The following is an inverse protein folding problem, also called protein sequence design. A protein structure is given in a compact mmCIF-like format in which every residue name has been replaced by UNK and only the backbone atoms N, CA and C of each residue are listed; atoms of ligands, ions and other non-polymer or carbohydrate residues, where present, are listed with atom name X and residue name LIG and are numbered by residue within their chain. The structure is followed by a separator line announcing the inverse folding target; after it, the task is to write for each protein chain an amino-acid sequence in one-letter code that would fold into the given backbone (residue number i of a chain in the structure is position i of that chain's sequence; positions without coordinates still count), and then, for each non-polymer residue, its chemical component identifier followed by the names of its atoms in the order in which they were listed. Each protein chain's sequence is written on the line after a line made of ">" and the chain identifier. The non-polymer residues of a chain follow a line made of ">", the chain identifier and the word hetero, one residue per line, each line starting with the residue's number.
data_IF_985846248289
#
_entry.id   IF_985846248289
#
_cell.length_a   1.000
_cell.length_b   1.000
_cell.length_c   1.000
_cell.angle_alpha   90.00
_cell.angle_beta   90.00
_cell.angle_gamma   90.00
#
_symmetry.space_group_name_H-M   'P 1'
#
loop_
_entity.id
_entity.type
_entity.pdbx_description
1 polymer ?
#
# COMPACT_ATOMS: atom_id res chain seq x y z
N UNK A 1 -25.35 22.40 -1.66
CA UNK A 1 -26.19 22.88 -2.49
C UNK A 1 -27.48 22.69 -1.83
N UNK A 2 -28.66 22.67 -2.30
CA UNK A 2 -29.96 22.78 -2.08
C UNK A 2 -30.73 21.84 -1.26
N UNK A 3 -30.22 20.70 -1.37
CA UNK A 3 -30.29 19.58 -0.29
C UNK A 3 -29.53 19.39 1.06
N UNK A 4 -28.60 20.91 1.07
CA UNK A 4 -27.65 20.52 1.99
C UNK A 4 -27.30 19.52 2.18
N UNK A 5 -26.41 18.78 0.85
CA UNK A 5 -25.10 18.43 0.71
C UNK A 5 -24.10 19.16 0.48
N UNK A 6 -23.00 18.68 1.05
CA UNK A 6 -21.82 19.75 0.58
C UNK A 6 -21.41 18.85 -0.09
N UNK A 7 -21.02 19.70 -1.37
CA UNK A 7 -20.31 19.42 -2.88
C UNK A 7 -18.99 20.15 -2.68
N UNK A 8 -18.34 20.33 -1.98
CA UNK A 8 -17.47 20.94 -2.29
C UNK A 8 -16.41 21.53 -1.02
N UNK A 9 -15.00 20.67 -0.65
CA UNK A 9 -14.22 21.25 0.48
C UNK A 9 -13.22 21.89 0.19
N UNK A 10 -12.64 22.30 0.36
CA UNK A 10 -11.37 23.47 0.69
C UNK A 10 -10.73 24.16 1.45
N UNK A 11 -9.36 24.29 1.71
CA UNK A 11 -8.74 25.39 2.45
C UNK A 11 -8.25 26.70 1.78
N UNK A 12 -8.11 27.84 2.44
CA UNK A 12 -7.76 29.18 2.48
C UNK A 12 -7.20 30.02 3.47
N UNK A 13 -5.76 30.68 3.22
CA UNK A 13 -5.24 31.42 3.50
C UNK A 13 -6.60 32.90 4.51
N UNK A 14 -6.90 33.18 2.93
CA UNK A 14 -8.00 34.18 2.90
C UNK A 14 -9.15 33.74 2.43
N UNK A 15 -10.80 32.90 2.93
CA UNK A 15 -11.24 32.31 2.95
C UNK A 15 -11.93 33.54 1.53
N UNK A 16 -12.09 35.07 1.93
CA UNK A 16 -12.87 36.02 1.02
C UNK A 16 -12.21 35.85 -0.34
N UNK A 17 -10.91 35.95 -0.72
CA UNK A 17 -9.99 35.54 -1.90
C UNK A 17 -10.16 34.44 -2.44
N UNK A 18 -10.54 33.20 -1.83
CA UNK A 18 -10.62 31.97 -2.07
C UNK A 18 -11.92 31.89 -2.79
N UNK A 19 -13.54 32.46 -1.76
CA UNK A 19 -14.82 32.24 -2.22
C UNK A 19 -15.07 33.16 -3.59
N UNK A 20 -14.16 34.49 -3.38
CA UNK A 20 -14.56 35.48 -4.46
C UNK A 20 -13.98 34.95 -5.75
N UNK A 21 -12.97 34.20 -5.91
CA UNK A 21 -12.28 33.66 -7.25
C UNK A 21 -13.43 32.74 -8.40
N UNK A 22 -14.11 31.97 -7.17
CA UNK A 22 -14.91 31.24 -7.79
C UNK A 22 -16.39 31.77 -8.56
N UNK A 23 -16.68 33.40 -7.84
CA UNK A 23 -17.85 33.82 -8.76
C UNK A 23 -17.31 35.07 -9.81
N UNK A 24 -15.85 35.25 -9.70
CA UNK A 24 -15.43 36.30 -10.83
C UNK A 24 -15.72 35.35 -12.18
N UNK A 25 -16.22 36.27 -13.04
CA UNK A 25 -15.99 36.03 -14.49
C UNK A 25 -14.86 35.69 -15.00
N UNK A 26 -13.55 35.02 -14.65
CA UNK A 26 -13.02 35.04 -15.75
C UNK A 26 -13.02 33.73 -16.87
N UNK A 27 -12.92 33.66 -17.94
CA UNK A 27 -12.78 33.28 -19.29
C UNK A 27 -12.50 32.14 -19.25
N UNK A 28 -11.41 31.49 -18.12
CA UNK A 28 -10.52 30.34 -17.82
C UNK A 28 -10.98 29.19 -16.24
N UNK A 29 -12.47 29.20 -16.47
CA UNK A 29 -12.49 28.42 -15.88
C UNK A 29 -13.09 27.11 -16.16
N UNK A 30 -12.56 25.88 -15.42
CA UNK A 30 -13.50 24.35 -16.09
C UNK A 30 -14.50 24.21 -15.89
N UNK A 31 -14.89 23.40 -17.25
CA UNK A 31 -16.73 23.38 -17.13
C UNK A 31 -17.11 22.77 -15.76
N UNK A 32 -16.34 21.88 -15.07
CA UNK A 32 -16.70 21.30 -13.69
C UNK A 32 -17.13 22.54 -12.58
N UNK A 33 -15.68 23.71 -12.78
CA UNK A 33 -16.18 24.13 -11.63
C UNK A 33 -17.35 25.26 -11.99
N UNK A 34 -17.47 25.61 -13.12
CA UNK A 34 -18.89 26.18 -13.53
C UNK A 34 -20.02 26.06 -13.46
N UNK A 35 -19.97 24.52 -13.22
CA UNK A 35 -21.18 23.77 -12.95
C UNK A 35 -21.17 23.49 -11.13
N UNK A 36 -19.93 23.30 -10.71
CA UNK A 36 -19.87 23.58 -9.21
C UNK A 36 -20.87 25.03 -8.69
N UNK A 37 -20.17 26.11 -9.11
CA UNK A 37 -20.38 27.11 -8.68
C UNK A 37 -22.31 26.84 -8.96
N UNK A 38 -22.87 26.76 -10.21
CA UNK A 38 -24.43 26.75 -10.07
C UNK A 38 -25.24 25.82 -9.24
N UNK A 39 -24.46 25.09 -8.40
CA UNK A 39 -25.42 24.02 -7.45
C UNK A 39 -24.89 24.59 -6.07
N UNK A 40 -24.03 25.86 -6.02
CA UNK A 40 -23.51 26.74 -4.98
C UNK A 40 -25.56 27.22 -4.31
N UNK A 41 -25.81 26.55 -3.19
CA UNK A 41 -27.02 27.49 -2.45
C UNK A 41 -26.25 28.03 -1.49
N UNK A 42 -25.28 27.14 -0.37
CA UNK A 42 -24.42 28.62 0.65
C UNK A 42 -22.94 27.24 0.64
N UNK A 43 -21.93 28.41 1.35
CA UNK A 43 -21.25 27.71 1.77
C UNK A 43 -21.00 28.14 3.74
N UNK A 44 -20.34 27.81 4.09
CA UNK A 44 -19.62 27.43 5.85
C UNK A 44 -18.21 27.48 5.52
N UNK A 45 -18.32 28.16 6.73
CA UNK A 45 -16.68 28.29 6.95
C UNK A 45 -16.32 27.96 8.65
N UNK A 46 -14.93 27.62 9.04
CA UNK A 46 -14.33 27.31 10.21
C UNK A 46 -12.88 27.61 9.77
N UNK A 47 -12.95 28.16 11.11
CA UNK A 47 -11.59 29.28 11.19
C UNK A 47 -10.49 28.30 12.33
N UNK A 48 -9.38 27.91 11.83
CA UNK A 48 -8.29 27.53 12.40
C UNK A 48 -7.07 28.61 12.53
N UNK A 49 -6.32 27.34 13.71
CA UNK A 49 -4.95 28.23 14.42
C UNK A 49 -4.00 28.16 13.59
N UNK A 50 -4.15 27.28 12.41
CA UNK A 50 -2.59 26.81 11.63
C UNK A 50 -3.13 26.41 10.39
N UNK A 51 -2.38 26.47 9.62
CA UNK A 51 -2.39 25.86 8.07
C UNK A 51 -2.43 24.68 8.07
N UNK A 52 -1.75 24.32 9.07
CA UNK A 52 -1.76 22.69 9.33
C UNK A 52 -3.21 21.69 9.84
N UNK A 53 -3.89 22.47 10.56
CA UNK A 53 -4.57 22.48 11.21
C UNK A 53 -6.01 22.18 10.16
N UNK A 54 -5.86 23.29 9.20
CA UNK A 54 -7.00 23.71 8.13
C UNK A 54 -6.44 22.26 7.09
N UNK A 55 -5.40 22.00 7.07
CA UNK A 55 -5.25 20.62 5.83
C UNK A 55 -5.68 19.46 7.09
N UNK A 56 -5.62 19.03 7.43
CA UNK A 56 -6.05 18.02 9.09
C UNK A 56 -7.86 18.17 8.67
N UNK A 57 -8.09 19.45 8.78
CA UNK A 57 -9.63 19.68 9.02
C UNK A 57 -10.15 18.92 7.32
N UNK A 58 -9.61 19.80 6.47
CA UNK A 58 -10.15 19.62 4.99
C UNK A 58 -9.78 18.00 4.67
N UNK A 59 -9.05 17.30 4.59
CA UNK A 59 -8.65 15.67 4.94
C UNK A 59 -9.91 15.09 5.41
N UNK A 60 -10.38 15.21 6.84
CA UNK A 60 -11.72 14.70 7.31
C UNK A 60 -12.92 15.11 7.05
N UNK A 61 -12.97 16.34 6.32
CA UNK A 61 -14.25 16.36 6.13
C UNK A 61 -14.23 15.70 4.30
N UNK A 62 -13.05 16.02 3.14
CA UNK A 62 -13.15 15.28 2.50
C UNK A 62 -13.71 14.02 2.78
N UNK A 63 -12.81 12.84 3.33
CA UNK A 63 -13.10 11.86 3.88
C UNK A 63 -14.92 11.52 4.06
N UNK A 64 -15.29 12.11 4.96
CA UNK A 64 -16.84 11.90 5.74
C UNK A 64 -17.90 12.40 4.85
N UNK A 65 -17.66 13.15 3.75
CA UNK A 65 -18.72 13.79 3.36
C UNK A 65 -18.63 13.42 1.56
N UNK A 66 -17.32 12.73 1.26
CA UNK A 66 -17.00 12.75 -0.41
C UNK A 66 -17.49 13.31 -1.18
N UNK A 67 -17.46 14.70 -1.80
CA UNK A 67 -18.20 15.77 -1.96
C UNK A 67 -17.50 15.78 -3.74
N UNK A 68 -18.89 15.87 -4.12
CA UNK A 68 -18.57 15.66 -5.83
C UNK A 68 -17.79 17.00 -6.24
N UNK A 69 -16.96 17.46 -5.99
CA UNK A 69 -16.38 18.47 -6.87
C UNK A 69 -15.26 18.65 -5.92
N UNK A 70 -14.42 17.67 -5.09
CA UNK A 70 -13.11 17.35 -4.93
C UNK A 70 -12.28 16.36 -5.37
N UNK A 71 -11.21 16.13 -5.84
CA UNK A 71 -10.70 15.00 -6.36
C UNK A 71 -10.71 14.02 -5.74
N UNK A 72 -11.01 12.67 -5.87
CA UNK A 72 -11.02 11.68 -4.84
C UNK A 72 -10.58 10.95 -4.83
N UNK A 73 -9.68 10.10 -4.23
CA UNK A 73 -9.29 8.52 -4.56
C UNK A 73 -10.62 7.54 -4.49
N UNK A 74 -10.67 6.59 -5.54
CA UNK A 74 -11.72 5.72 -5.68
C UNK A 74 -11.44 4.45 -5.10
N UNK A 75 -10.35 3.88 -4.41
CA UNK A 75 -10.26 2.96 -3.77
C UNK A 75 -9.82 2.89 -2.61
N UNK A 76 -10.03 2.36 -1.15
CA UNK A 76 -9.88 2.34 0.03
C UNK A 76 -8.84 1.19 -0.10
N UNK A 77 -7.92 0.81 -0.36
CA UNK A 77 -7.60 -0.34 -0.12
C UNK A 77 -6.94 -0.60 1.39
N UNK A 78 -7.24 -1.52 1.92
CA UNK A 78 -6.53 -2.14 3.19
C UNK A 78 -5.36 -3.12 2.94
N UNK A 79 -4.35 -2.44 3.13
CA UNK A 79 -2.90 -3.53 2.63
C UNK A 79 -2.62 -4.32 4.25
N UNK A 80 -2.24 -5.59 3.36
CA UNK A 80 -1.89 -6.71 4.51
C UNK A 80 -0.41 -6.49 4.99
N UNK A 81 0.22 -6.71 6.29
CA UNK A 81 0.98 -6.80 6.70
C UNK A 81 1.64 -8.26 8.01
N UNK A 82 2.59 -8.74 7.74
CA UNK A 82 3.11 -9.50 8.70
C UNK A 82 3.77 -8.88 9.98
N UNK A 83 3.14 -9.51 10.74
CA UNK A 83 2.77 -8.99 12.33
C UNK A 83 3.88 -9.99 13.10
N UNK A 84 4.72 -9.39 13.69
CA UNK A 84 6.21 -10.60 14.73
C UNK A 84 5.47 -9.88 15.97
N UNK A 85 5.47 -10.69 16.79
CA UNK A 85 4.95 -10.64 18.28
C UNK A 85 6.18 -10.20 18.79
N UNK A 86 6.90 -9.70 18.73
CA UNK A 86 8.14 -9.73 19.38
C UNK A 86 8.13 -9.54 21.27
N UNK A 87 7.40 -8.94 21.30
CA UNK A 87 6.70 -8.35 23.09
C UNK A 87 6.68 -9.64 23.56
N UNK A 88 6.07 -10.73 22.84
CA UNK A 88 5.63 -12.01 23.46
C UNK A 88 6.61 -13.05 23.91
N UNK A 89 7.26 -13.67 24.64
CA UNK A 89 7.69 -14.39 25.43
C UNK A 89 8.61 -16.00 24.23
N UNK A 90 7.72 -15.90 23.58
CA UNK A 90 7.45 -16.96 22.40
C UNK A 90 6.87 -16.57 21.19
N UNK A 91 7.52 -15.70 20.48
CA UNK A 91 7.00 -14.48 19.22
C UNK A 91 5.89 -15.48 18.39
N UNK A 92 4.86 -14.98 17.82
CA UNK A 92 4.33 -15.67 16.37
C UNK A 92 4.02 -14.72 15.15
N UNK A 93 4.44 -15.24 14.63
CA UNK A 93 4.15 -14.69 12.69
C UNK A 93 2.75 -14.22 12.39
N UNK A 94 2.01 -13.83 12.21
CA UNK A 94 0.96 -13.63 11.73
C UNK A 94 0.54 -12.17 10.59
N UNK A 95 -0.76 -12.82 9.60
CA UNK A 95 -1.33 -11.48 9.16
C UNK A 95 -1.86 -10.43 10.18
N UNK A 96 -1.86 -9.54 9.88
CA UNK A 96 -2.01 -7.67 9.98
C UNK A 96 -2.84 -7.40 8.92
N UNK A 97 -4.38 -6.46 9.38
CA UNK A 97 -4.69 -5.34 8.62
C UNK A 97 -4.27 -3.92 9.09
N UNK A 98 -4.00 -3.59 10.25
CA UNK A 98 -3.95 -2.95 10.81
C UNK A 98 -2.44 -2.81 11.71
N UNK A 99 -1.21 -1.81 11.55
CA UNK A 99 -0.91 -1.83 12.81
C UNK A 99 -1.18 -1.15 13.96
N UNK A 100 -0.82 -1.56 15.25
CA UNK A 100 -0.94 -1.43 16.21
C UNK A 100 0.11 -1.25 17.15
N UNK A 101 0.12 0.38 18.04
CA UNK A 101 1.09 0.43 19.00
C UNK A 101 1.50 -0.35 20.09
N UNK A 102 1.85 -1.61 19.63
CA UNK A 102 1.69 -2.86 20.88
C UNK A 102 3.58 -3.44 20.90
N UNK A 103 4.00 -2.48 20.31
CA UNK A 103 5.73 -3.07 20.32
C UNK A 103 6.17 -4.51 19.27
N UNK A 104 5.24 -4.76 18.71
CA UNK A 104 5.45 -5.94 17.74
C UNK A 104 6.02 -4.98 16.76
N UNK A 105 6.67 -5.89 15.83
CA UNK A 105 7.20 -5.57 14.21
C UNK A 105 6.27 -5.92 13.41
N UNK A 106 6.21 -5.03 12.75
CA UNK A 106 5.28 -4.89 11.19
C UNK A 106 6.32 -4.63 10.17
N UNK A 107 6.02 -6.06 9.09
CA UNK A 107 6.63 -5.93 7.94
C UNK A 107 5.52 -5.59 6.55
N UNK A 108 5.33 -4.83 5.70
CA UNK A 108 5.04 -4.05 4.75
C UNK A 108 4.88 -2.54 4.49
N UNK A 109 3.90 -2.24 3.63
CA UNK A 109 2.82 -3.20 2.98
C UNK A 109 2.86 -3.98 1.87
N UNK A 110 2.17 -4.95 1.96
CA UNK A 110 2.05 -5.71 1.22
C UNK A 110 0.79 -5.83 0.31
N UNK A 111 0.84 -6.23 -1.14
CA UNK A 111 -0.49 -5.96 -2.43
C UNK A 111 -1.27 -7.14 -1.83
N UNK A 112 -0.57 -8.30 -1.61
CA UNK A 112 -1.82 -9.43 -1.60
C UNK A 112 -1.66 -10.16 -0.34
N UNK A 113 -3.02 -10.01 0.32
CA UNK A 113 -3.28 -11.09 1.23
C UNK A 113 -2.40 -12.49 0.84
N UNK A 114 -2.89 -13.32 -0.23
CA UNK A 114 -2.63 -14.51 -0.51
C UNK A 114 -0.79 -14.79 -0.31
N UNK A 115 0.28 -13.66 -0.65
CA UNK A 115 1.46 -13.74 -1.25
C UNK A 115 1.68 -13.56 0.59
N UNK A 116 1.05 -13.18 1.50
CA UNK A 116 1.46 -12.82 2.85
C UNK A 116 1.14 -14.00 3.82
N UNK A 117 0.01 -14.68 3.29
CA UNK A 117 -0.18 -16.13 4.01
C UNK A 117 1.15 -17.42 3.17
N UNK A 118 1.13 -17.28 2.15
CA UNK A 118 2.30 -17.93 1.76
C UNK A 118 3.76 -18.05 2.62
N UNK A 119 3.87 -16.28 2.54
CA UNK A 119 5.51 -16.21 3.31
C UNK A 119 5.66 -16.62 4.28
N UNK A 120 4.35 -16.64 5.11
CA UNK A 120 3.89 -17.05 6.37
C UNK A 120 4.14 -18.12 6.63
N UNK A 121 3.32 -19.46 5.81
CA UNK A 121 3.78 -20.53 5.90
C UNK A 121 5.19 -21.23 5.55
N UNK A 122 5.42 -20.40 5.02
CA UNK A 122 7.19 -20.67 4.77
C UNK A 122 7.89 -20.30 5.33
N UNK A 123 7.48 -19.27 6.47
CA UNK A 123 8.49 -19.04 7.67
C UNK A 123 8.13 -20.13 8.43
N UNK A 124 7.14 -20.81 9.08
CA UNK A 124 6.69 -21.76 9.86
C UNK A 124 7.35 -22.78 9.62
N UNK A 125 7.37 -23.63 8.18
CA UNK A 125 8.31 -24.47 7.16
C UNK A 125 9.82 -24.57 7.74
N UNK A 126 10.16 -23.62 7.81
CA UNK A 126 11.55 -22.94 7.65
C UNK A 126 12.27 -23.07 9.31
N UNK A 127 11.24 -21.98 9.62
CA UNK A 127 11.83 -22.01 11.33
C UNK A 127 11.08 -22.30 12.25
N UNK A 128 9.98 -23.20 12.11
CA UNK A 128 9.35 -23.99 13.24
C UNK A 128 8.53 -22.85 14.35
N UNK A 129 8.05 -21.87 13.85
CA UNK A 129 7.46 -21.26 15.03
C UNK A 129 5.64 -21.62 14.93
N UNK A 130 5.37 -21.86 15.97
CA UNK A 130 4.53 -21.86 16.37
C UNK A 130 3.46 -20.50 15.97
N UNK A 131 2.02 -21.15 15.70
CA UNK A 131 1.15 -20.51 15.33
C UNK A 131 0.20 -20.12 16.06
N UNK A 132 -0.29 -21.01 17.58
CA UNK A 132 -1.71 -21.04 18.16
C UNK A 132 -1.03 -19.52 19.07
N UNK A 133 -2.44 -19.72 19.71
CA UNK A 133 -2.93 -18.70 20.50
C UNK A 133 -2.40 -18.84 22.41
N UNK A 134 -2.35 -19.98 22.47
CA UNK A 134 -1.74 -20.17 23.08
C UNK A 134 -0.95 -19.31 24.45
N UNK A 135 -1.58 -18.96 25.84
CA UNK A 135 -0.92 -17.95 26.55
C UNK A 135 0.70 -18.12 27.09
N UNK A 136 1.72 -18.52 26.46
CA UNK A 136 2.82 -19.07 27.28
C UNK A 136 3.64 -17.69 27.74
N UNK A 137 4.47 -18.00 29.50
CA UNK A 137 4.02 -19.34 29.40
C UNK A 137 3.54 -20.13 30.24
N UNK A 138 2.06 -19.31 30.47
CA UNK A 138 1.20 -19.73 31.38
C UNK A 138 0.12 -21.08 30.91
N UNK A 139 0.39 -21.20 30.16
CA UNK A 139 0.14 -22.77 29.55
C UNK A 139 0.91 -23.67 28.92
N UNK A 140 2.27 -23.81 29.50
CA UNK A 140 3.23 -24.89 29.48
C UNK A 140 2.66 -26.18 30.32
N UNK A 141 2.54 -27.35 29.36
CA UNK A 141 2.05 -28.42 29.76
C UNK A 141 0.67 -28.76 30.27
N UNK A 142 -0.02 -27.58 29.88
CA UNK A 142 -1.70 -28.23 30.40
C UNK A 142 -2.25 -28.56 29.35
N UNK A 143 -2.10 -28.90 27.98
CA UNK A 143 -2.43 -29.28 26.74
C UNK A 143 -1.66 -30.22 26.06
N UNK A 144 -1.98 -31.61 25.47
CA UNK A 144 -0.93 -32.07 24.58
C UNK A 144 -0.69 -31.33 23.50
N UNK A 145 0.28 -31.59 22.78
CA UNK A 145 1.00 -30.74 21.45
C UNK A 145 0.27 -31.29 20.00
N UNK A 146 -0.03 -29.88 19.47
CA UNK A 146 -1.09 -29.92 18.55
C UNK A 146 -0.48 -30.07 17.21
N UNK A 147 -1.12 -30.56 16.19
CA UNK A 147 -0.56 -31.34 14.89
C UNK A 147 0.46 -30.29 13.95
N UNK A 148 0.50 -29.10 14.83
CA UNK A 148 1.83 -29.08 14.29
C UNK A 148 3.00 -29.18 14.09
N UNK A 149 3.50 -29.60 15.84
CA UNK A 149 4.47 -30.13 16.12
C UNK A 149 4.98 -31.85 15.46
N UNK A 150 3.84 -32.46 15.28
CA UNK A 150 3.93 -33.62 14.53
C UNK A 150 4.31 -33.90 13.12
N UNK A 151 3.38 -32.61 12.26
CA UNK A 151 3.90 -32.46 10.93
C UNK A 151 5.47 -31.24 11.16
N UNK A 152 6.12 -31.18 11.81
CA UNK A 152 7.43 -30.75 11.99
C UNK A 152 7.34 -29.20 11.93
N UNK A 153 5.83 -28.68 11.68
CA UNK A 153 6.11 -27.06 11.81
C UNK A 153 6.23 -26.40 12.96
N UNK A 154 6.38 -26.79 14.42
CA UNK A 154 6.10 -25.92 15.48
C UNK A 154 7.11 -27.05 16.53
N UNK A 155 8.13 -26.02 17.00
CA UNK A 155 8.96 -26.59 18.05
C UNK A 155 8.44 -27.08 19.43
N UNK A 156 6.81 -26.93 19.41
CA UNK A 156 5.94 -27.13 20.55
C UNK A 156 6.80 -26.39 22.33
N UNK A 157 6.90 -25.04 22.10
CA UNK A 157 7.38 -24.45 23.45
C UNK A 157 6.28 -24.06 24.44
N UNK A 158 5.37 -24.67 23.62
CA UNK A 158 4.20 -25.07 25.05
C UNK A 158 4.22 -25.98 25.55
N UNK A 159 5.22 -27.06 25.19
CA UNK A 159 5.48 -28.13 26.40
C UNK A 159 6.63 -28.52 27.15
N UNK A 160 7.25 -26.92 27.05
CA UNK A 160 8.70 -27.03 27.25
C UNK A 160 9.98 -27.67 26.65
N UNK A 161 9.86 -28.09 25.20
CA UNK A 161 10.50 -28.56 24.25
C UNK A 161 11.45 -27.83 23.67
N UNK A 162 11.67 -26.63 24.01
CA UNK A 162 12.49 -25.91 23.44
C UNK A 162 12.66 -24.87 24.40
N UNK A 163 13.61 -24.46 24.71
CA UNK A 163 13.92 -22.92 25.61
C UNK A 163 13.30 -21.53 25.20
N UNK A 164 13.45 -21.01 25.85
CA UNK A 164 12.69 -19.61 25.17
C UNK A 164 14.50 -18.81 24.69
N UNK A 165 15.35 -18.87 24.81
CA UNK A 165 16.11 -18.20 24.74
C UNK A 165 16.92 -18.98 22.71
N UNK A 166 16.66 -20.42 22.76
CA UNK A 166 16.51 -21.15 21.62
C UNK A 166 15.71 -20.64 20.69
N UNK A 167 14.14 -20.91 21.03
CA UNK A 167 13.23 -20.02 20.17
C UNK A 167 13.34 -18.39 19.87
N UNK A 168 14.33 -17.90 20.65
CA UNK A 168 14.20 -16.32 20.20
C UNK A 168 15.30 -16.31 18.98
N UNK A 169 16.05 -17.46 19.05
CA UNK A 169 17.09 -17.35 17.77
C UNK A 169 16.38 -17.08 16.87
N UNK A 170 15.52 -18.50 16.69
CA UNK A 170 15.00 -18.74 15.71
C UNK A 170 13.90 -17.62 14.98
N UNK A 171 13.54 -16.84 16.06
CA UNK A 171 12.96 -15.17 15.93
C UNK A 171 13.79 -14.77 15.35
N UNK A 172 14.86 -14.43 15.60
CA UNK A 172 15.52 -13.77 14.99
C UNK A 172 16.18 -13.85 13.64
N UNK A 173 16.36 -15.00 13.26
CA UNK A 173 16.48 -15.85 11.72
C UNK A 173 15.06 -15.17 10.95
N UNK A 174 13.81 -15.38 11.42
CA UNK A 174 12.98 -14.61 10.88
C UNK A 174 13.12 -13.36 10.54
N UNK A 175 13.46 -12.56 11.61
CA UNK A 175 13.42 -11.09 11.71
C UNK A 175 14.47 -10.68 10.36
N UNK A 176 15.65 -11.16 10.08
CA UNK A 176 16.44 -11.45 9.00
C UNK A 176 15.81 -11.72 7.72
N UNK A 177 15.07 -12.80 7.96
CA UNK A 177 14.87 -13.14 6.40
C UNK A 177 13.84 -12.06 5.72
N UNK A 178 13.29 -11.43 6.63
CA UNK A 178 11.61 -10.52 6.81
C UNK A 178 12.76 -8.90 6.43
N UNK A 179 13.63 -8.96 6.45
CA UNK A 179 14.70 -7.88 6.40
C UNK A 179 15.40 -8.40 4.94
N UNK A 180 14.99 -9.50 4.62
CA UNK A 180 15.46 -9.91 3.11
C UNK A 180 17.07 -10.51 2.72
N UNK A 181 17.59 -10.91 4.15
CA UNK A 181 18.81 -11.90 4.00
C UNK A 181 18.37 -12.88 3.82
N UNK A 182 18.88 -13.60 2.31
CA UNK A 182 18.00 -14.65 2.15
C UNK A 182 19.37 -15.90 2.01
N UNK A 183 20.46 -15.18 2.23
CA UNK A 183 21.57 -16.02 2.07
C UNK A 183 21.77 -17.07 3.05
N UNK A 184 21.54 -16.93 4.27
CA UNK A 184 21.85 -17.65 5.55
C UNK A 184 21.09 -19.17 5.37
N UNK A 185 19.81 -19.08 4.68
CA UNK A 185 18.75 -19.85 4.87
C UNK A 185 19.19 -20.88 3.99
N UNK A 186 19.05 -19.90 2.42
CA UNK A 186 19.67 -20.49 1.17
C UNK A 186 20.88 -21.52 1.87
N UNK A 187 22.36 -21.16 2.20
CA UNK A 187 23.35 -22.19 2.17
C UNK A 187 23.15 -22.98 3.19
N UNK A 188 22.18 -23.21 4.43
CA UNK A 188 21.84 -24.06 5.14
C UNK A 188 20.60 -25.15 4.62
N UNK A 189 19.75 -24.40 3.46
CA UNK A 189 18.97 -25.69 3.06
C UNK A 189 19.43 -26.36 1.84
N UNK A 190 20.59 -25.43 0.72
CA UNK A 190 21.81 -26.41 0.06
C UNK A 190 22.56 -27.73 0.56
N UNK A 191 22.87 -27.18 1.56
CA UNK A 191 23.35 -28.14 2.65
C UNK A 191 23.03 -29.13 2.77
N UNK A 192 21.85 -29.28 3.43
CA UNK A 192 20.73 -30.21 3.84
C UNK A 192 20.19 -30.89 2.85
N UNK A 193 19.98 -29.93 1.59
CA UNK A 193 19.73 -31.10 0.31
C UNK A 193 21.10 -31.94 -0.54
N UNK A 194 22.15 -31.65 -0.40
CA UNK A 194 23.50 -32.55 -0.26
C UNK A 194 23.19 -33.40 0.59
N UNK A 195 23.21 -33.08 2.21
CA UNK A 195 23.41 -34.24 2.95
C UNK A 195 22.49 -35.38 2.73
N UNK A 196 21.02 -34.99 2.78
CA UNK A 196 19.67 -35.98 2.10
C UNK A 196 20.02 -36.62 0.82
N UNK A 197 20.67 -36.18 -0.22
CA UNK A 197 21.48 -37.01 -1.42
C UNK A 197 22.41 -38.15 -1.07
N UNK A 198 23.30 -37.38 -0.54
CA UNK A 198 24.58 -38.15 -0.10
C UNK A 198 24.06 -39.70 0.56
N UNK A 199 22.78 -39.29 1.40
CA UNK A 199 22.38 -40.69 2.10
C UNK A 199 21.33 -41.15 1.46
N UNK A 200 21.02 -40.92 0.54
CA UNK A 200 19.85 -41.70 -0.02
C UNK A 200 18.83 -41.39 0.06
N UNK A 201 18.15 -40.21 0.64
CA UNK A 201 17.34 -39.17 1.08
C UNK A 201 16.42 -38.82 0.55
N UNK A 202 16.27 -38.87 -0.68
CA UNK A 202 15.62 -38.17 -2.01
C UNK A 202 14.43 -37.66 -2.12
N UNK A 203 13.43 -38.62 -1.21
CA UNK A 203 12.24 -37.67 -0.74
C UNK A 203 12.22 -36.20 0.18
N UNK A 204 13.15 -36.26 1.06
CA UNK A 204 13.78 -35.09 1.59
C UNK A 204 15.02 -33.98 1.30
N UNK A 205 15.58 -34.44 0.24
CA UNK A 205 16.68 -33.64 -0.96
C UNK A 205 15.15 -32.83 -1.79
N UNK A 206 14.23 -33.43 -2.29
CA UNK A 206 12.96 -32.83 -3.05
C UNK A 206 12.73 -31.79 -1.97
N UNK A 207 11.89 -32.16 -0.67
CA UNK A 207 11.40 -31.14 0.16
C UNK A 207 12.36 -29.82 0.19
N UNK A 208 13.64 -29.99 0.01
CA UNK A 208 14.61 -28.94 0.61
C UNK A 208 14.86 -28.24 -0.80
N UNK A 209 15.07 -28.52 -1.38
CA UNK A 209 14.94 -28.41 -3.50
C UNK A 209 13.52 -27.36 -3.22
N UNK A 210 12.92 -27.60 -3.17
CA UNK A 210 11.34 -27.03 -3.12
C UNK A 210 11.23 -25.83 -2.58
N UNK A 211 11.40 -25.73 -0.87
CA UNK A 211 12.41 -24.79 -0.16
C UNK A 211 13.13 -23.66 -0.82
N UNK A 212 14.30 -24.06 -1.59
CA UNK A 212 14.80 -23.09 -2.19
C UNK A 212 14.00 -22.30 -3.04
N UNK A 213 13.68 -23.29 -3.66
CA UNK A 213 12.36 -22.74 -5.04
C UNK A 213 11.71 -21.54 -4.16
N UNK A 214 11.23 -21.92 -3.03
CA UNK A 214 10.02 -20.83 -2.41
C UNK A 214 10.68 -19.51 -2.11
N UNK A 215 12.06 -19.79 -1.56
CA UNK A 215 12.59 -18.79 -1.11
C UNK A 215 13.13 -17.81 -2.39
N UNK A 216 13.65 -18.83 -3.14
CA UNK A 216 14.48 -18.22 -4.28
C UNK A 216 13.18 -16.91 -5.24
N UNK A 217 12.06 -17.20 -5.43
CA UNK A 217 10.82 -16.83 -5.60
C UNK A 217 10.64 -15.55 -4.96
N UNK A 218 10.70 -15.55 -3.67
CA UNK A 218 10.53 -14.51 -3.17
C UNK A 218 11.35 -13.34 -3.48
N UNK A 219 12.56 -14.33 -3.14
CA UNK A 219 13.88 -12.78 -3.40
C UNK A 219 14.38 -12.10 -5.01
N UNK A 220 13.68 -13.01 -5.56
CA UNK A 220 13.29 -12.59 -7.36
C UNK A 220 12.51 -11.52 -6.61
N UNK A 221 11.14 -11.42 -6.58
CA UNK A 221 10.25 -10.34 -6.43
C UNK A 221 10.72 -9.28 -6.25
N UNK A 222 11.93 -9.69 -5.47
CA UNK A 222 12.31 -8.17 -4.63
C UNK A 222 13.45 -7.16 -5.18
N UNK A 223 13.47 -7.67 -6.04
CA UNK A 223 15.21 -7.78 -7.40
C UNK A 223 15.86 -6.08 -7.31
N UNK A 224 14.78 -4.92 -6.91
CA UNK A 224 15.45 -3.39 -6.66
C UNK A 224 15.35 -3.50 -5.56
N UNK A 225 17.19 -3.52 -5.54
CA UNK A 225 17.70 -3.26 -4.38
C UNK A 225 18.47 -1.49 -4.69
N UNK A 226 18.18 -0.92 -3.56
CA UNK A 226 18.76 0.39 -3.57
C UNK A 226 19.79 0.23 -2.17
N UNK A 227 21.23 -0.05 -2.26
CA UNK A 227 22.26 -0.10 -1.35
C UNK A 227 22.04 1.11 0.03
N UNK A 228 21.18 1.67 -0.12
CA UNK A 228 20.86 2.41 1.32
C UNK A 228 19.95 2.47 1.89
N UNK A 229 19.14 0.85 2.15
CA UNK A 229 18.59 0.47 2.94
C UNK A 229 17.26 0.84 3.48
N UNK A 230 16.81 2.11 2.89
CA UNK A 230 15.85 3.01 3.49
C UNK A 230 14.04 2.83 2.84
N UNK A 231 13.39 2.97 4.25
CA UNK A 231 12.03 2.87 3.65
C UNK A 231 11.75 4.10 2.67
N UNK A 232 11.14 3.84 1.72
CA UNK A 232 10.33 4.64 0.67
C UNK A 232 9.36 4.57 0.34
N UNK A 233 8.64 5.25 -0.22
CA UNK A 233 7.61 5.11 -1.53
C UNK A 233 7.92 6.26 -2.88
N UNK A 234 7.91 5.75 -3.60
CA UNK A 234 7.71 6.62 -4.87
C UNK A 234 6.29 6.70 -5.65
N UNK A 235 5.97 7.73 -5.68
CA UNK A 235 4.87 7.93 -6.15
C UNK A 235 4.59 8.80 -7.28
N UNK A 236 4.20 8.53 -8.20
CA UNK A 236 3.75 9.01 -9.73
C UNK A 236 2.09 8.75 -10.32
N UNK A 237 2.15 10.24 -11.33
CA UNK A 237 0.83 10.23 -11.80
C UNK A 237 1.19 10.06 -13.45
N UNK A 238 0.14 9.54 -14.03
CA UNK A 238 -0.37 9.54 -15.49
C UNK A 238 -1.84 10.28 -15.29
N UNK A 239 -2.04 11.27 -16.11
CA UNK A 239 -3.81 12.00 -15.99
C UNK A 239 -4.09 12.42 -17.87
N UNK A 240 -5.10 11.49 -18.22
CA UNK A 240 -5.86 12.33 -19.44
C UNK A 240 -6.49 13.66 -18.89
N UNK A 241 -7.93 13.66 -19.81
CA UNK A 241 -8.54 14.63 -19.53
C UNK A 241 -10.31 14.63 -18.72
N UNK A 242 -9.96 13.20 -17.71
CA UNK A 242 -10.69 12.54 -17.01
C UNK A 242 -10.63 12.19 -15.80
N UNK A 243 -9.45 11.17 -16.28
CA UNK A 243 -9.02 10.40 -15.33
C UNK A 243 -8.08 10.68 -14.75
N UNK A 244 -7.13 9.91 -14.17
CA UNK A 244 -5.73 10.00 -13.54
C UNK A 244 -5.68 8.78 -13.05
N UNK A 245 -4.33 8.05 -12.53
CA UNK A 245 -3.78 7.04 -12.30
C UNK A 245 -2.72 7.39 -11.53
N UNK A 246 -2.47 7.37 -10.04
CA UNK A 246 -0.78 7.22 -9.50
C UNK A 246 -0.78 5.89 -9.44
N UNK A 247 0.75 5.40 -9.69
CA UNK A 247 1.18 3.97 -9.05
C UNK A 247 2.39 4.60 -8.11
N UNK A 248 2.14 3.96 -7.09
CA UNK A 248 2.93 3.41 -5.85
C UNK A 248 3.58 2.52 -5.95
N UNK A 249 4.90 2.58 -5.64
CA UNK A 249 5.65 1.35 -5.43
C UNK A 249 6.57 2.02 -4.20
N UNK A 250 6.19 0.16 -3.32
CA UNK A 250 6.77 0.33 -1.73
C UNK A 250 8.14 -0.57 -1.56
N UNK A 251 8.91 0.40 -1.17
CA UNK A 251 10.26 0.21 -1.17
C UNK A 251 10.66 0.01 0.27
N UNK A 252 10.91 -0.94 0.97
CA UNK A 252 11.37 -0.96 2.82
C UNK A 252 12.67 -2.21 2.73
N UNK A 253 13.87 -1.71 3.29
CA UNK A 253 15.28 -2.02 3.69
C UNK A 253 15.71 -2.04 2.24
N UNK A 254 15.44 -0.64 1.60
CA UNK A 254 16.08 -0.79 -0.17
C UNK A 254 15.44 -1.77 -1.06
N UNK A 255 14.66 -2.50 -0.77
CA UNK A 255 13.66 -3.40 -1.35
C UNK A 255 12.74 -3.11 -2.26
N UNK A 256 11.84 -3.75 -3.60
CA UNK A 256 10.51 -3.32 -3.67
C UNK A 256 9.84 -4.45 -3.17
N UNK A 257 8.96 -4.21 -2.35
CA UNK A 257 7.88 -5.04 -1.31
C UNK A 257 6.63 -5.33 -1.98
N UNK A 258 6.45 -4.07 -3.04
CA UNK A 258 4.85 -4.15 -3.34
C UNK A 258 4.85 -3.16 -4.61
N UNK A 259 3.89 -2.65 -5.83
CA UNK A 259 3.44 -1.69 -6.52
C UNK A 259 2.13 -2.22 -6.53
N UNK A 260 1.32 -0.77 -6.41
CA UNK A 260 -0.25 -0.77 -6.55
C UNK A 260 -0.33 0.61 -7.14
N UNK A 261 -1.56 0.76 -8.03
CA UNK A 261 -1.85 1.98 -8.58
C UNK A 261 -3.39 2.46 -7.94
N UNK A 262 -3.84 3.56 -7.99
CA UNK A 262 -4.84 3.95 -7.76
C UNK A 262 -5.48 4.94 -8.93
N UNK A 263 -6.86 4.98 -9.19
CA UNK A 263 -7.80 5.74 -10.69
C UNK A 263 -8.22 6.62 -9.23
N UNK A 264 -8.07 7.70 -9.86
CA UNK A 264 -8.88 8.86 -8.86
C UNK A 264 -9.74 9.82 -10.35
N UNK A 265 -10.65 10.21 -10.17
CA UNK A 265 -11.78 10.89 -11.35
C UNK A 265 -11.25 12.51 -10.96
N UNK A 266 -10.98 13.39 -12.24
CA UNK A 266 -10.64 14.39 -12.02
C UNK A 266 -11.69 15.47 -12.19
N UNK A 267 -12.08 16.47 -11.48
CA UNK A 267 -12.68 17.55 -11.25
C UNK A 267 -12.54 18.54 -12.31
N UNK A 268 -11.50 18.88 -12.72
CA UNK A 268 -11.31 20.28 -14.20
C UNK A 268 -9.82 19.53 -14.14
N UNK A 269 -9.31 20.85 -14.97
CA UNK A 269 -7.57 20.74 -15.35
C UNK A 269 -6.97 20.39 -14.56
N UNK A 270 -6.82 19.73 -13.46
CA UNK A 270 -6.04 19.60 -12.44
C UNK A 270 -4.26 19.26 -13.14
N UNK A 271 -3.42 19.96 -12.86
CA UNK A 271 -1.96 19.61 -12.53
C UNK A 271 -1.57 18.34 -12.27
N UNK A 272 -0.98 17.68 -12.75
CA UNK A 272 0.08 16.20 -11.82
C UNK A 272 0.61 16.96 -10.53
N UNK A 273 0.75 17.92 -10.25
CA UNK A 273 1.34 18.21 -8.78
C UNK A 273 0.03 18.53 -7.64
N UNK A 274 -1.22 19.15 -8.07
CA UNK A 274 -2.12 19.37 -7.47
C UNK A 274 -2.67 17.73 -7.29
N UNK A 275 -2.99 16.54 -8.56
CA UNK A 275 -3.24 15.41 -8.25
C UNK A 275 -2.44 14.73 -7.12
N UNK A 276 -1.36 14.75 -7.21
CA UNK A 276 -0.35 14.04 -6.40
C UNK A 276 -0.35 14.86 -4.72
N UNK A 277 -0.64 16.00 -4.28
CA UNK A 277 -0.92 16.64 -3.30
C UNK A 277 -2.14 16.30 -2.84
N UNK A 278 -3.02 15.99 -3.64
CA UNK A 278 -4.88 15.32 -3.06
C UNK A 278 -4.31 13.73 -2.70
N UNK A 279 -3.74 13.06 -3.34
CA UNK A 279 -3.27 11.76 -3.75
C UNK A 279 -2.56 11.36 -1.90
N UNK A 280 -1.38 12.07 -1.89
CA UNK A 280 -0.88 11.63 -0.78
C UNK A 280 -1.65 11.99 0.71
N UNK A 281 -2.18 13.34 0.72
CA UNK A 281 -3.14 13.71 2.10
C UNK A 281 -4.44 12.99 1.81
N UNK A 282 -5.38 12.11 0.95
CA UNK A 282 -6.34 11.26 0.91
C UNK A 282 -5.77 9.49 1.85
N UNK A 283 -4.31 9.44 0.57
CA UNK A 283 -3.33 8.06 0.54
C UNK A 283 -3.15 7.64 2.13
N UNK A 284 -2.44 8.60 2.55
CA UNK A 284 -1.74 8.54 4.44
C UNK A 284 -2.62 9.63 5.10
N UNK A 285 -3.81 9.89 4.94
CA UNK A 285 -4.70 9.84 5.93
C UNK A 285 -5.28 8.55 6.84
N UNK A 286 -5.54 7.56 5.87
CA UNK A 286 -6.30 6.35 6.12
C UNK A 286 -4.62 5.34 6.27
N UNK A 287 -3.55 5.45 5.26
CA UNK A 287 -2.20 4.28 5.76
C UNK A 287 -1.99 4.52 6.95
N UNK A 288 -1.76 3.33 7.53
CA UNK A 288 -1.37 3.28 9.18
C UNK A 288 0.37 3.09 9.06
N UNK A 289 0.97 3.02 8.10
CA UNK A 289 2.16 3.19 8.02
C UNK A 289 2.78 3.89 6.97
N UNK A 290 3.69 4.85 7.37
CA UNK A 290 4.26 6.23 6.55
C UNK A 290 6.07 6.11 6.70
N UNK A 291 6.29 5.99 5.57
CA UNK A 291 7.45 6.19 4.94
C UNK A 291 8.97 7.01 5.44
N UNK A 292 10.00 6.96 5.56
CA UNK A 292 11.01 8.02 6.26
C UNK A 292 10.93 8.98 4.61
N UNK A 293 10.71 8.64 3.35
CA UNK A 293 10.79 8.93 2.46
C UNK A 293 9.78 8.88 1.76
N UNK A 294 9.15 9.92 0.20
CA UNK A 294 8.16 9.55 -0.24
C UNK A 294 8.99 10.59 -1.39
N UNK A 295 9.21 10.07 -3.05
CA UNK A 295 9.54 10.28 -3.61
C UNK A 295 8.79 10.67 -4.80
N UNK A 296 8.76 12.15 -5.46
CA UNK A 296 7.56 12.50 -6.32
C UNK A 296 8.62 12.64 -7.84
N UNK A 297 7.94 12.89 -8.84
CA UNK A 297 8.36 13.76 -9.88
C UNK A 297 8.93 14.94 -9.97
N UNK A 298 7.64 15.68 -9.36
CA UNK A 298 7.60 17.13 -9.60
C UNK A 298 7.19 17.88 -8.07
N UNK A 299 7.41 19.52 -7.80
CA UNK A 299 6.92 19.69 -6.30
C UNK A 299 5.79 19.43 -6.26
N UNK A 300 5.30 19.77 -5.26
CA UNK A 300 3.62 19.59 -4.80
C UNK A 300 3.06 21.01 -4.17
N UNK A 301 1.85 21.50 -4.29
CA UNK A 301 1.50 22.23 -3.36
C UNK A 301 1.17 21.92 -2.29
N UNK A 302 1.69 22.72 -1.55
CA UNK A 302 1.42 22.85 0.66
C UNK A 302 2.67 21.57 0.85
N UNK A 303 3.60 21.71 -0.11
CA UNK A 303 4.87 20.74 0.25
C UNK A 303 4.92 20.20 1.71
N UNK A 304 5.81 21.56 2.33
CA UNK A 304 6.06 21.87 3.69
C UNK A 304 5.11 21.56 4.97
N UNK A 305 4.19 21.87 4.34
CA UNK A 305 2.69 21.45 5.09
C UNK A 305 2.83 20.32 5.66
N UNK A 306 2.46 19.46 3.99
CA UNK A 306 2.28 17.93 4.57
C UNK A 306 3.47 17.53 4.74
N UNK A 307 4.80 17.86 4.61
CA UNK A 307 6.04 16.79 5.64
C UNK A 307 5.81 17.40 6.98
N UNK A 308 5.59 18.57 7.15
CA UNK A 308 5.24 18.47 8.72
C UNK A 308 3.77 17.37 9.40
N UNK A 309 2.89 17.72 8.45
CA UNK A 309 2.12 16.86 8.61
C UNK A 309 2.17 15.25 9.13
N UNK A 310 2.92 14.95 7.84
CA UNK A 310 3.67 13.33 8.20
C UNK A 310 4.29 12.81 8.84
N UNK A 311 5.16 14.06 9.46
CA UNK A 311 6.44 14.20 10.77
C UNK A 311 5.52 13.75 12.04
N UNK A 312 4.39 14.77 11.73
CA UNK A 312 3.70 14.61 12.89
C UNK A 312 2.74 13.20 13.49
N UNK A 313 2.36 12.91 12.31
CA UNK A 313 1.61 11.19 12.31
C UNK A 313 2.28 10.30 12.52
N UNK A 314 3.79 10.07 12.18
CA UNK A 314 4.44 9.34 12.26
C UNK A 314 5.72 9.25 13.12
N UNK A 315 5.12 10.37 13.91
CA UNK A 315 6.28 10.84 15.09
C UNK A 315 8.00 10.93 14.93
N UNK A 316 8.22 10.39 13.68
CA UNK A 316 9.39 11.11 13.14
C UNK A 316 9.86 11.45 11.53
N UNK A 317 10.84 11.92 11.36
CA UNK A 317 11.14 12.97 10.07
C UNK A 317 10.72 12.38 8.74
N UNK A 318 9.72 12.77 8.07
CA UNK A 318 9.57 12.57 7.12
C UNK A 318 9.84 13.62 5.81
N UNK A 319 10.41 12.99 4.45
CA UNK A 319 10.64 13.75 3.73
C UNK A 319 10.00 13.48 1.92
N UNK A 320 9.35 14.31 1.52
CA UNK A 320 9.43 14.65 0.59
C UNK A 320 9.99 14.92 -0.38
N UNK A 321 10.66 14.03 -1.13
CA UNK A 321 11.98 14.27 -2.61
C UNK A 321 11.89 14.29 -3.84
N UNK A 322 12.16 15.00 -4.52
CA UNK A 322 12.35 15.16 -5.86
C UNK A 322 13.45 14.95 -6.24
N UNK A 323 13.90 13.37 -6.58
CA UNK A 323 15.07 12.97 -7.87
C UNK A 323 15.42 13.95 -8.30
N UNK A 324 16.30 14.33 -8.76
CA UNK A 324 16.76 15.30 -10.16
C UNK A 324 17.97 14.27 -11.20
N UNK A 325 18.83 13.59 -10.60
CA UNK A 325 19.46 12.42 -11.27
C UNK A 325 19.42 10.72 -10.60
N UNK A 326 20.41 9.90 -10.93
CA UNK A 326 20.65 8.33 -10.74
C UNK A 326 19.47 7.25 -10.51
N UNK A 327 19.85 6.69 -9.57
CA UNK A 327 18.93 5.34 -9.50
C UNK A 327 17.58 5.89 -8.99
N UNK A 328 17.51 6.64 -8.26
CA UNK A 328 16.15 7.54 -7.82
C UNK A 328 15.16 7.92 -8.81
N UNK A 329 15.98 8.76 -9.45
CA UNK A 329 15.37 9.40 -10.65
C UNK A 329 14.37 8.10 -11.45
N UNK A 330 15.42 6.85 -12.06
CA UNK A 330 15.05 6.28 -13.28
C UNK A 330 14.03 5.27 -12.49
N UNK A 331 13.91 5.27 -10.98
CA UNK A 331 12.43 4.35 -10.32
C UNK A 331 11.32 5.48 -9.80
N UNK A 332 11.19 6.79 -10.08
CA UNK A 332 9.97 7.64 -10.47
C UNK A 332 9.43 7.39 -11.86
N UNK A 333 10.80 7.70 -13.06
CA UNK A 333 10.28 7.58 -13.99
C UNK A 333 9.36 5.96 -14.50
N UNK A 334 10.02 5.17 -13.95
CA UNK A 334 9.50 3.78 -13.83
C UNK A 334 8.11 3.61 -13.49
N UNK A 335 7.61 3.99 -12.09
CA UNK A 335 6.82 4.65 -11.37
C UNK A 335 5.61 5.34 -12.44
N UNK A 336 6.09 6.41 -13.11
CA UNK A 336 5.51 7.15 -14.42
C UNK A 336 5.08 6.36 -15.20
N UNK A 337 5.99 5.37 -15.99
CA UNK A 337 6.08 4.84 -16.99
C UNK A 337 4.87 3.54 -16.99
N UNK A 338 4.52 3.28 -15.58
CA UNK A 338 3.36 1.91 -15.40
C UNK A 338 2.22 2.37 -14.94
N UNK A 339 2.17 4.21 -14.52
CA UNK A 339 1.03 4.38 -14.18
C UNK A 339 0.11 4.93 -16.04
N UNK A 340 0.72 5.58 -16.69
CA UNK A 340 0.98 5.75 -18.43
C UNK A 340 0.27 4.40 -19.13
N UNK A 341 0.71 3.07 -18.76
CA UNK A 341 0.61 2.03 -19.16
C UNK A 341 -0.34 1.18 -18.75
N UNK A 342 -0.95 1.45 -17.20
CA UNK A 342 -2.19 0.96 -16.60
C UNK A 342 -3.55 2.51 -17.34
N UNK A 343 -3.24 3.61 -17.15
CA UNK A 343 -4.08 4.18 -17.74
C UNK A 343 -4.45 3.81 -19.41
N UNK A 344 -3.66 3.83 -20.05
CA UNK A 344 -3.92 3.44 -21.84
C UNK A 344 -4.57 1.98 -21.63
N UNK A 345 -4.07 1.22 -20.67
CA UNK A 345 -4.90 -0.52 -21.02
C UNK A 345 -6.03 -0.31 -20.39
N UNK A 346 -6.58 0.45 -19.73
CA UNK A 346 -7.61 0.28 -18.90
C UNK A 346 -9.04 0.95 -19.68
N UNK A 347 -8.40 1.78 -20.89
CA UNK A 347 -9.22 2.91 -21.84
C UNK A 347 -9.43 1.72 -22.89
N UNK A 348 -8.06 1.01 -23.37
CA UNK A 348 -8.53 0.09 -24.25
C UNK A 348 -9.41 -0.87 -23.67
N UNK A 349 -9.31 -1.51 -22.77
CA UNK A 349 -10.30 -2.61 -22.37
C UNK A 349 -11.66 -1.78 -22.19
N UNK A 350 -12.24 -0.64 -21.73
CA UNK A 350 -13.48 0.26 -21.62
C UNK A 350 -13.46 0.32 -23.15
N UNK A 351 -13.16 0.61 -23.90
CA UNK A 351 -13.24 0.43 -25.68
C UNK A 351 -13.78 -0.21 -26.30
N UNK A 352 -13.34 -1.24 -25.66
CA UNK A 352 -13.59 -3.12 -26.35
C UNK A 352 -14.44 -3.35 -25.63
N UNK A 353 -14.88 -3.01 -24.27
CA UNK A 353 -16.12 -3.45 -23.69
C UNK A 353 -17.50 -3.15 -24.25
N UNK A 354 -17.24 -1.53 -24.62
CA UNK A 354 -18.42 -0.74 -25.14
C UNK A 354 -18.80 -1.12 -26.63
N UNK A 355 -17.83 -1.13 -27.29
CA UNK A 355 -17.64 -1.37 -28.53
C UNK A 355 -18.36 -2.68 -28.85
N UNK A 356 -18.59 -4.10 -28.08
CA UNK A 356 -18.69 -4.94 -27.62
C UNK A 356 -21.03 -4.74 -26.83
N UNK A 357 -20.69 -4.21 -26.48
CA UNK A 357 -22.16 -3.07 -26.35
C UNK A 357 -22.82 -3.09 -27.36
N UNK A 358 -22.37 -2.05 -27.61
CA UNK A 358 -22.86 -1.63 -28.71
C UNK A 358 -23.05 -1.93 -29.84
N UNK A 359 -22.10 -3.11 -30.29
CA UNK A 359 -22.56 -4.28 -31.18
C UNK A 359 -23.77 -4.99 -30.68
N UNK A 360 -23.97 -5.48 -29.58
CA UNK A 360 -24.60 -6.58 -28.99
C UNK A 360 -26.19 -5.49 -29.46
N UNK A 361 -26.53 -4.61 -28.84
CA UNK A 361 -27.31 -3.50 -28.97
C UNK A 361 -27.40 -3.37 -30.50
N UNK A 362 -26.58 -3.34 -31.57
CA UNK A 362 -27.23 -2.79 -32.70
C UNK A 362 -27.85 -4.37 -33.40
N UNK A 363 -26.77 -5.49 -33.30
CA UNK A 363 -27.24 -7.10 -33.17
C UNK A 363 -28.90 -7.05 -32.83
N UNK A 364 -29.28 -6.92 -31.51
CA UNK A 364 -30.37 -6.87 -31.17
C UNK A 364 -31.79 -5.76 -32.04
N UNK A 365 -31.38 -4.30 -32.25
CA UNK A 365 -32.21 -3.91 -32.93
C UNK A 365 -32.45 -4.40 -34.61
N UNK A 366 -31.30 -5.17 -34.83
CA UNK A 366 -31.66 -5.64 -36.24
C UNK A 366 -32.26 -7.10 -36.20
N UNK A 367 -32.31 -7.67 -34.86
CA UNK A 367 -33.19 -9.13 -34.87
C UNK A 367 -34.90 -8.24 -34.60
N UNK A 368 -34.93 -7.31 -34.09
CA UNK A 368 -36.10 -7.06 -33.27
C UNK A 368 -36.60 -5.89 -34.40
N UNK A 369 -36.27 -5.50 -35.53
CA UNK A 369 -36.84 -4.36 -36.93
C UNK A 369 -36.70 -3.11 -36.34
N UNK A 370 -36.32 -2.72 -35.18
CA UNK A 370 -36.16 -1.71 -34.40
C UNK A 370 -35.74 -0.90 -35.17
N UNK A 371 -36.41 0.26 -35.43
CA UNK A 371 -35.88 1.39 -36.42
C UNK A 371 -35.79 2.63 -35.39
N UNK A 372 -34.31 3.15 -35.13
CA UNK A 372 -33.73 4.28 -33.91
C UNK A 372 -34.24 4.12 -32.81
N UNK A 373 -32.86 4.31 -32.27
CA UNK A 373 -32.67 4.64 -30.33
C UNK A 373 -31.87 5.81 -30.77
#
# INVERSE_FOLDING_TARGET
>A
DETDKIIYVGKAISLKNRVRQYFQSSRNKGAKIEQMVTHISRFEYIVTDSELEALVLECNLIKEHRPKYNTMLMDDKAYPFIKVTVQEPFPRVMLARRVQKDKAKYFGPYTSAGAVKDTIELIRKLYFIRSCNRRLPKDIGKERPCLNYHIHQCKAPCQGYISKEEYRKSVEEVLHFLNGNYDPILEKLKAQMEEASEALEFERAIEYRELINSVQKIAQKQKITDTAGDDRDIVAVSKDLEDAVVQVFFIRNGRLIGRDHFYLKLVDKETKAEILSSFIKQFYAGTPYIPGQIMLPEEIPDHEIIEEWLTRKKEHKVHLVIPKKGTKEKLVELAEKNARMVLTKDKERIKREEGRTIGAVKELQNLLGLTGL
#
